data_IF_441500677895
#
_entry.id   IF_441500677895
#
_cell.length_a   1.000
_cell.length_b   1.000
_cell.length_c   1.000
_cell.angle_alpha   90.00
_cell.angle_beta   90.00
_cell.angle_gamma   90.00
#
_symmetry.space_group_name_H-M   'P 1'
#
loop_
_entity.id
_entity.type
_entity.pdbx_description
1 polymer ?
#
# COMPACT_ATOMS: atom_id res chain seq x y z
N UNK A 1 -74.10 -25.64 -32.06
CA UNK A 1 -73.03 -27.45 -32.06
C UNK A 1 -71.31 -27.20 -32.52
N UNK A 2 -70.48 -27.34 -31.72
CA UNK A 2 -69.08 -27.76 -32.38
C UNK A 2 -68.63 -27.57 -33.39
N UNK A 3 -67.27 -27.35 -33.42
CA UNK A 3 -65.74 -27.00 -33.18
C UNK A 3 -64.73 -26.58 -34.16
N UNK A 4 -63.86 -26.03 -33.04
CA UNK A 4 -62.77 -25.63 -33.71
C UNK A 4 -61.84 -27.01 -34.35
N UNK A 5 -60.95 -26.94 -35.30
CA UNK A 5 -59.13 -26.80 -35.14
C UNK A 5 -58.64 -26.98 -35.98
N UNK A 6 -57.42 -25.71 -36.53
CA UNK A 6 -56.37 -25.57 -36.58
C UNK A 6 -55.79 -26.52 -37.74
N UNK A 7 -55.64 -26.37 -39.02
CA UNK A 7 -54.06 -26.77 -39.91
C UNK A 7 -52.76 -27.08 -39.42
N UNK A 8 -52.37 -27.57 -38.55
CA UNK A 8 -50.78 -27.91 -38.04
C UNK A 8 -49.83 -27.91 -39.34
N UNK A 9 -49.28 -26.77 -39.67
CA UNK A 9 -48.51 -26.75 -40.67
C UNK A 9 -47.18 -28.08 -40.34
N UNK A 10 -46.55 -28.54 -41.02
CA UNK A 10 -45.29 -29.16 -41.17
C UNK A 10 -44.11 -29.24 -40.13
N UNK A 11 -43.59 -30.14 -40.15
CA UNK A 11 -42.13 -30.20 -39.37
C UNK A 11 -41.36 -29.58 -39.97
N UNK A 12 -40.98 -28.97 -39.12
CA UNK A 12 -39.50 -28.16 -40.13
C UNK A 12 -38.43 -29.65 -39.69
N UNK A 13 -37.52 -29.96 -41.15
CA UNK A 13 -36.90 -31.08 -40.77
C UNK A 13 -35.43 -30.09 -40.38
N UNK A 14 -34.98 -31.02 -39.25
CA UNK A 14 -33.51 -30.45 -37.89
C UNK A 14 -32.47 -30.63 -39.66
N UNK A 15 -31.90 -29.44 -39.91
CA UNK A 15 -31.10 -30.22 -40.81
C UNK A 15 -29.85 -30.77 -39.81
N UNK A 16 -29.27 -32.12 -40.38
CA UNK A 16 -28.48 -32.96 -39.26
C UNK A 16 -27.06 -32.30 -39.73
N UNK A 17 -26.03 -31.78 -39.19
CA UNK A 17 -24.95 -31.18 -39.54
C UNK A 17 -24.42 -30.05 -39.41
N UNK A 18 -25.78 -29.03 -39.56
CA UNK A 18 -25.34 -27.36 -39.86
C UNK A 18 -25.30 -26.66 -38.72
N UNK A 19 -24.60 -25.87 -38.09
CA UNK A 19 -24.80 -24.76 -37.43
C UNK A 19 -25.83 -24.37 -37.61
N UNK A 20 -26.90 -23.91 -36.31
CA UNK A 20 -28.09 -23.02 -36.10
C UNK A 20 -27.86 -22.15 -35.59
N UNK A 21 -28.72 -21.20 -35.34
CA UNK A 21 -28.06 -20.08 -33.92
C UNK A 21 -28.86 -20.40 -33.35
N UNK A 22 -29.08 -20.33 -31.70
CA UNK A 22 -29.98 -20.43 -30.88
C UNK A 22 -30.47 -19.68 -30.03
N UNK A 23 -31.62 -19.40 -29.19
CA UNK A 23 -32.42 -18.75 -28.27
C UNK A 23 -31.31 -18.89 -27.40
N UNK A 24 -30.39 -17.54 -26.16
CA UNK A 24 -30.09 -17.34 -25.36
C UNK A 24 -30.96 -18.30 -24.22
N UNK A 25 -31.78 -18.36 -24.37
CA UNK A 25 -32.88 -18.71 -23.22
C UNK A 25 -33.29 -20.05 -23.44
N UNK A 26 -32.38 -20.94 -24.62
CA UNK A 26 -32.64 -22.54 -24.56
C UNK A 26 -32.23 -23.37 -22.83
N UNK A 27 -33.38 -23.81 -22.48
CA UNK A 27 -32.58 -24.98 -20.60
C UNK A 27 -31.31 -25.68 -21.32
N UNK A 28 -31.11 -26.31 -22.40
CA UNK A 28 -29.79 -27.00 -22.73
C UNK A 28 -28.50 -26.22 -22.74
N UNK A 29 -28.53 -25.03 -23.26
CA UNK A 29 -27.64 -24.24 -23.85
C UNK A 29 -27.22 -23.54 -22.23
N UNK A 30 -28.32 -23.24 -21.33
CA UNK A 30 -27.56 -22.59 -20.13
C UNK A 30 -26.73 -23.90 -19.24
N UNK A 31 -27.35 -24.70 -19.07
CA UNK A 31 -26.56 -25.92 -18.61
C UNK A 31 -25.29 -26.16 -19.33
N UNK A 32 -25.22 -26.32 -20.71
CA UNK A 32 -23.72 -26.13 -21.29
C UNK A 32 -23.18 -25.36 -21.23
N UNK A 33 -23.41 -23.93 -21.19
CA UNK A 33 -22.60 -22.90 -20.88
C UNK A 33 -22.04 -22.74 -19.35
N UNK A 34 -22.78 -23.17 -18.01
CA UNK A 34 -22.60 -23.11 -16.85
C UNK A 34 -21.04 -24.92 -16.88
N UNK A 35 -21.73 -25.78 -17.52
CA UNK A 35 -20.49 -26.44 -17.32
C UNK A 35 -19.21 -26.21 -18.03
N UNK A 36 -19.37 -25.37 -19.27
CA UNK A 36 -18.36 -25.44 -19.90
C UNK A 36 -17.31 -23.64 -19.53
N UNK A 37 -17.62 -23.15 -18.84
CA UNK A 37 -17.07 -22.42 -17.62
C UNK A 37 -16.61 -22.82 -16.88
N UNK A 38 -17.17 -23.79 -15.77
CA UNK A 38 -16.38 -24.37 -15.00
C UNK A 38 -15.58 -25.29 -15.44
N UNK A 39 -15.67 -26.12 -16.65
CA UNK A 39 -14.09 -26.79 -17.14
C UNK A 39 -12.93 -25.97 -18.18
N UNK A 40 -13.57 -24.61 -17.56
CA UNK A 40 -12.71 -23.21 -18.55
C UNK A 40 -11.95 -23.07 -17.47
N UNK A 41 -12.57 -22.58 -15.89
CA UNK A 41 -12.46 -22.33 -14.82
C UNK A 41 -11.10 -23.10 -14.62
N UNK A 42 -11.31 -24.57 -14.60
CA UNK A 42 -10.55 -25.27 -13.79
C UNK A 42 -9.29 -25.86 -14.52
N UNK A 43 -9.15 -25.83 -16.23
CA UNK A 43 -8.01 -25.88 -16.72
C UNK A 43 -7.12 -24.33 -16.86
N UNK A 44 -7.82 -23.03 -16.15
CA UNK A 44 -7.05 -22.29 -16.35
C UNK A 44 -5.84 -21.88 -14.92
N UNK A 45 -4.92 -21.47 -15.06
CA UNK A 45 -3.52 -21.52 -14.11
C UNK A 45 -3.70 -20.60 -13.35
N UNK A 46 -5.16 -19.91 -13.25
CA UNK A 46 -5.41 -18.91 -12.17
C UNK A 46 -5.43 -19.16 -10.93
N UNK A 47 -5.08 -18.94 -9.94
CA UNK A 47 -5.51 -18.91 -8.16
C UNK A 47 -7.02 -19.03 -7.73
N UNK A 48 -7.94 -17.91 -8.13
CA UNK A 48 -9.23 -17.64 -8.84
C UNK A 48 -9.76 -18.31 -9.36
N UNK A 49 -11.32 -18.70 -9.38
CA UNK A 49 -12.68 -19.09 -9.66
C UNK A 49 -13.07 -18.18 -10.91
N UNK A 50 -13.47 -18.68 -11.96
CA UNK A 50 -13.92 -17.84 -13.29
C UNK A 50 -15.07 -17.92 -13.21
N UNK A 51 -16.29 -16.64 -12.90
CA UNK A 51 -18.19 -16.93 -13.56
C UNK A 51 -18.58 -16.53 -14.48
N UNK A 52 -19.04 -17.01 -15.73
CA UNK A 52 -19.59 -16.21 -16.59
C UNK A 52 -20.79 -14.89 -15.89
N UNK A 53 -20.12 -14.62 -16.96
CA UNK A 53 -20.80 -12.48 -17.09
C UNK A 53 -22.55 -12.97 -17.69
N UNK A 54 -22.26 -12.82 -19.13
CA UNK A 54 -22.89 -13.04 -20.22
C UNK A 54 -22.75 -13.71 -21.41
N UNK A 55 -23.61 -14.20 -21.76
CA UNK A 55 -23.78 -14.97 -23.14
C UNK A 55 -24.09 -13.96 -24.47
N UNK A 56 -23.22 -13.51 -25.11
CA UNK A 56 -23.91 -13.26 -26.67
C UNK A 56 -23.81 -13.77 -27.62
N UNK A 57 -23.47 -14.80 -27.77
CA UNK A 57 -23.94 -15.67 -29.28
C UNK A 57 -23.87 -16.54 -28.85
N UNK A 58 -25.00 -17.52 -29.03
CA UNK A 58 -24.73 -19.27 -29.59
C UNK A 58 -25.72 -20.10 -30.27
N UNK A 59 -24.66 -21.06 -31.06
CA UNK A 59 -24.92 -21.35 -32.15
C UNK A 59 -25.21 -22.99 -31.65
N UNK A 60 -25.89 -24.35 -31.76
CA UNK A 60 -26.07 -25.26 -31.88
C UNK A 60 -25.88 -26.16 -33.23
N UNK A 61 -24.84 -27.52 -33.03
CA UNK A 61 -24.88 -27.91 -33.99
C UNK A 61 -25.42 -30.14 -33.56
N UNK A 62 -26.15 -30.51 -34.22
CA UNK A 62 -26.96 -31.60 -33.84
C UNK A 62 -25.70 -33.07 -34.69
N UNK A 63 -24.99 -33.65 -33.82
CA UNK A 63 -24.40 -34.48 -34.03
C UNK A 63 -25.04 -36.12 -32.95
N UNK A 64 -23.76 -36.88 -33.23
CA UNK A 64 -24.52 -37.80 -31.62
C UNK A 64 -24.56 -37.60 -30.19
N UNK A 65 -25.02 -36.60 -30.59
CA UNK A 65 -25.48 -35.63 -29.41
C UNK A 65 -25.46 -34.07 -29.55
N UNK A 66 -25.36 -32.87 -29.01
CA UNK A 66 -25.05 -31.41 -28.88
C UNK A 66 -23.56 -30.99 -28.93
N UNK A 67 -23.40 -30.07 -29.87
CA UNK A 67 -22.14 -29.04 -29.95
C UNK A 67 -22.82 -27.67 -29.82
N UNK A 68 -22.47 -27.08 -28.37
CA UNK A 68 -22.86 -25.89 -28.44
C UNK A 68 -21.32 -24.59 -28.97
N UNK A 69 -21.62 -24.20 -29.43
CA UNK A 69 -20.38 -22.79 -30.02
C UNK A 69 -21.29 -21.89 -29.22
N UNK A 70 -20.36 -21.52 -28.10
CA UNK A 70 -21.36 -20.12 -27.28
C UNK A 70 -19.60 -19.03 -27.62
N UNK A 71 -20.21 -17.14 -27.75
CA UNK A 71 -19.61 -16.69 -27.36
C UNK A 71 -19.89 -15.86 -26.15
N UNK A 72 -18.71 -15.97 -24.70
CA UNK A 72 -19.07 -15.13 -23.31
C UNK A 72 -18.29 -14.67 -22.86
N UNK A 73 -18.44 -13.47 -22.10
CA UNK A 73 -17.99 -13.14 -21.07
C UNK A 73 -17.69 -13.78 -19.89
N UNK A 74 -16.47 -14.10 -19.39
CA UNK A 74 -15.89 -14.16 -18.03
C UNK A 74 -15.47 -13.39 -16.92
N UNK A 75 -15.21 -13.36 -15.79
CA UNK A 75 -14.92 -12.66 -15.12
C UNK A 75 -14.49 -13.28 -13.81
N UNK A 76 -13.00 -13.34 -13.57
CA UNK A 76 -12.67 -14.16 -12.55
C UNK A 76 -13.44 -13.36 -11.07
N UNK A 77 -13.25 -14.38 -9.88
CA UNK A 77 -13.66 -14.19 -8.82
C UNK A 77 -13.11 -13.92 -7.37
N UNK A 78 -13.54 -13.32 -6.30
CA UNK A 78 -12.59 -13.18 -5.39
C UNK A 78 -12.26 -14.82 -4.43
N UNK A 79 -13.36 -15.64 -4.91
CA UNK A 79 -13.08 -17.26 -4.43
C UNK A 79 -11.95 -17.83 -4.99
N UNK A 80 -11.25 -18.21 -3.88
CA UNK A 80 -10.03 -18.69 -4.49
C UNK A 80 -10.35 -20.68 -4.81
N UNK A 81 -9.39 -21.25 -5.80
CA UNK A 81 -9.41 -22.52 -6.27
C UNK A 81 -9.36 -23.40 -4.95
N UNK A 82 -8.52 -23.07 -4.54
CA UNK A 82 -8.09 -24.13 -3.02
C UNK A 82 -9.02 -24.11 -1.81
N UNK A 83 -9.53 -23.35 -1.69
CA UNK A 83 -10.75 -22.69 -0.60
C UNK A 83 -12.40 -23.16 -0.78
N UNK A 84 -12.94 -22.77 -2.24
CA UNK A 84 -14.27 -23.01 -2.54
C UNK A 84 -14.73 -24.16 -3.66
N UNK A 85 -15.17 -24.54 -3.63
CA UNK A 85 -15.47 -25.39 -4.69
C UNK A 85 -16.98 -24.44 -5.86
N UNK A 86 -16.87 -24.92 -6.94
CA UNK A 86 -17.05 -24.25 -8.32
C UNK A 86 -18.52 -24.06 -7.89
N UNK A 87 -19.08 -25.07 -7.83
CA UNK A 87 -20.82 -25.64 -7.24
C UNK A 87 -21.01 -24.37 -5.94
N UNK A 88 -20.26 -23.52 -5.31
CA UNK A 88 -20.75 -23.27 -4.01
C UNK A 88 -20.11 -21.55 -4.28
N UNK A 89 -19.82 -21.34 -6.04
CA UNK A 89 -19.03 -19.71 -6.13
C UNK A 89 -20.65 -18.70 -5.76
N UNK A 90 -21.83 -18.97 -5.67
CA UNK A 90 -23.13 -18.35 -5.84
C UNK A 90 -22.97 -17.32 -4.66
N UNK A 91 -21.91 -16.66 -3.58
CA UNK A 91 -22.08 -16.05 -2.65
C UNK A 91 -20.25 -14.76 -3.15
N UNK A 92 -19.76 -15.55 -4.40
CA UNK A 92 -18.60 -14.74 -4.64
C UNK A 92 -18.61 -13.52 -5.85
N UNK A 93 -18.27 -12.66 -5.19
CA UNK A 93 -18.22 -11.10 -5.47
C UNK A 93 -17.16 -11.79 -6.75
N UNK A 94 -16.88 -10.51 -8.15
CA UNK A 94 -16.52 -10.73 -9.72
C UNK A 94 -14.83 -9.52 -8.73
N UNK A 95 -14.02 -10.14 -8.88
CA UNK A 95 -12.40 -9.21 -9.39
C UNK A 95 -12.79 -8.17 -10.08
N UNK A 96 -12.30 -6.88 -9.17
CA UNK A 96 -12.36 -5.81 -10.61
C UNK A 96 -10.99 -6.03 -11.80
N UNK A 97 -11.42 -6.41 -12.78
CA UNK A 97 -10.77 -6.48 -14.02
C UNK A 97 -11.10 -6.52 -15.40
N UNK A 98 -10.25 -6.80 -16.42
CA UNK A 98 -11.17 -6.83 -17.29
C UNK A 98 -11.67 -8.07 -17.72
N UNK A 99 -12.72 -8.21 -17.88
CA UNK A 99 -13.31 -9.43 -18.37
C UNK A 99 -12.95 -10.04 -19.62
N UNK A 100 -12.63 -11.27 -20.01
CA UNK A 100 -12.57 -12.34 -21.13
C UNK A 100 -13.59 -12.57 -21.62
N UNK A 101 -13.11 -12.71 -23.11
CA UNK A 101 -14.12 -12.67 -24.02
C UNK A 101 -13.70 -14.40 -24.48
N UNK A 102 -14.62 -15.01 -24.10
CA UNK A 102 -14.16 -16.44 -24.51
C UNK A 102 -14.89 -16.89 -25.49
N UNK A 103 -14.62 -17.71 -26.65
CA UNK A 103 -15.07 -18.88 -27.92
C UNK A 103 -15.03 -20.06 -27.46
N UNK A 104 -16.66 -20.93 -26.86
CA UNK A 104 -16.26 -22.03 -26.39
C UNK A 104 -17.23 -22.79 -27.44
N UNK A 105 -16.30 -24.35 -27.19
CA UNK A 105 -16.79 -25.43 -28.45
C UNK A 105 -17.47 -26.63 -27.12
N UNK A 106 -18.53 -26.73 -26.85
CA UNK A 106 -18.85 -27.12 -25.42
C UNK A 106 -19.81 -28.77 -26.13
N UNK A 107 -19.27 -29.96 -26.24
CA UNK A 107 -19.78 -31.15 -26.53
C UNK A 107 -20.80 -31.32 -25.53
N UNK A 108 -22.18 -31.56 -25.75
CA UNK A 108 -23.18 -32.62 -25.07
C UNK A 108 -23.72 -33.89 -25.41
N UNK A 109 -23.37 -35.46 -24.89
CA UNK A 109 -23.57 -36.46 -25.35
C UNK A 109 -25.16 -36.73 -24.84
N UNK A 110 -25.69 -37.64 -25.43
CA UNK A 110 -27.37 -38.30 -25.40
C UNK A 110 -27.31 -38.56 -23.36
N UNK A 111 -26.09 -39.01 -22.79
CA UNK A 111 -26.14 -39.02 -21.77
C UNK A 111 -25.93 -37.63 -20.60
N UNK A 112 -26.21 -36.20 -21.21
CA UNK A 112 -26.20 -34.93 -20.83
C UNK A 112 -24.95 -34.96 -19.77
N UNK A 113 -23.91 -35.68 -20.56
CA UNK A 113 -22.68 -35.14 -19.85
C UNK A 113 -21.97 -34.34 -20.65
N UNK A 114 -21.58 -32.91 -20.05
CA UNK A 114 -20.62 -32.17 -21.16
C UNK A 114 -19.12 -31.97 -21.50
N UNK A 115 -18.38 -31.73 -22.01
CA UNK A 115 -17.09 -31.84 -22.40
C UNK A 115 -16.40 -30.48 -23.27
N UNK A 116 -15.64 -29.40 -23.04
CA UNK A 116 -15.10 -28.37 -23.34
C UNK A 116 -14.11 -29.01 -24.38
N UNK A 117 -14.29 -28.83 -25.73
CA UNK A 117 -13.84 -29.49 -26.71
C UNK A 117 -12.56 -28.60 -28.02
N UNK A 118 -12.98 -27.20 -27.73
CA UNK A 118 -11.65 -26.04 -28.24
C UNK A 118 -12.50 -24.96 -27.13
N UNK A 119 -11.78 -24.24 -26.96
CA UNK A 119 -11.74 -22.90 -26.25
C UNK A 119 -10.40 -21.36 -26.46
N UNK A 120 -11.26 -20.57 -26.84
CA UNK A 120 -10.14 -19.53 -27.01
C UNK A 120 -10.84 -17.91 -26.40
N UNK A 121 -9.59 -17.60 -25.65
CA UNK A 121 -9.93 -16.41 -24.83
C UNK A 121 -9.57 -15.32 -24.93
N UNK A 122 -9.60 -13.99 -25.34
CA UNK A 122 -9.03 -12.73 -25.85
C UNK A 122 -9.51 -11.98 -24.36
N UNK A 123 -8.26 -10.63 -24.52
CA UNK A 123 -8.78 -10.13 -22.99
C UNK A 123 -9.46 -8.77 -24.20
N UNK A 124 -10.83 -8.97 -24.28
CA UNK A 124 -11.37 -7.99 -25.11
C UNK A 124 -11.05 -6.28 -25.37
N UNK A 125 -10.62 -5.98 -26.35
CA UNK A 125 -10.62 -4.61 -26.82
C UNK A 125 -11.49 -3.57 -26.94
N UNK A 126 -12.67 -3.88 -27.20
CA UNK A 126 -14.27 -3.87 -27.63
C UNK A 126 -15.24 -3.68 -26.84
N UNK A 127 -15.01 -3.90 -25.43
CA UNK A 127 -15.82 -3.19 -24.77
C UNK A 127 -15.63 -1.92 -24.46
N UNK A 128 -16.39 -0.64 -25.00
CA UNK A 128 -16.47 0.51 -25.26
C UNK A 128 -17.28 0.65 -23.85
N UNK A 129 -16.28 1.11 -22.81
CA UNK A 129 -16.72 1.44 -21.69
C UNK A 129 -17.98 2.07 -21.60
N UNK A 130 -18.75 2.01 -20.94
CA UNK A 130 -19.96 2.97 -20.49
C UNK A 130 -19.40 4.72 -20.96
N UNK A 131 -20.24 5.14 -21.88
CA UNK A 131 -19.47 6.89 -21.54
C UNK A 131 -18.76 7.20 -19.91
N UNK A 132 -19.61 6.80 -19.63
CA UNK A 132 -18.66 7.30 -17.70
C UNK A 132 -17.83 6.64 -17.54
N UNK A 133 -17.55 5.24 -18.00
CA UNK A 133 -16.16 4.46 -17.53
C UNK A 133 -14.98 4.74 -18.88
N UNK A 134 -15.41 5.55 -19.75
CA UNK A 134 -14.45 5.98 -20.54
C UNK A 134 -14.06 7.14 -20.54
N UNK A 135 -14.91 7.99 -20.41
CA UNK A 135 -14.55 9.17 -19.83
C UNK A 135 -13.91 9.08 -18.21
N UNK A 136 -13.80 8.26 -17.41
CA UNK A 136 -12.82 7.68 -16.39
C UNK A 136 -11.57 7.00 -16.39
N UNK A 137 -11.86 6.24 -17.22
CA UNK A 137 -10.46 5.22 -17.84
C UNK A 137 -9.28 6.65 -18.56
N UNK A 138 -10.24 7.39 -19.51
CA UNK A 138 -9.27 8.31 -19.74
C UNK A 138 -8.66 9.45 -18.89
N UNK A 139 -9.46 9.95 -17.82
CA UNK A 139 -9.23 10.82 -17.25
C UNK A 139 -8.24 10.42 -15.78
N UNK A 140 -8.35 8.57 -15.59
CA UNK A 140 -7.13 8.24 -15.36
C UNK A 140 -5.71 7.96 -15.82
N UNK A 141 -6.22 7.69 -16.70
CA UNK A 141 -4.86 7.81 -18.30
C UNK A 141 -4.02 9.14 -18.33
N UNK A 142 -4.82 10.37 -18.20
CA UNK A 142 -4.22 11.82 -18.48
C UNK A 142 -3.55 11.90 -16.29
N UNK A 143 -3.40 11.71 -15.81
CA UNK A 143 -3.29 11.64 -14.42
C UNK A 143 -2.01 10.37 -14.30
N UNK A 144 -2.18 9.56 -14.82
CA UNK A 144 -1.23 9.05 -15.01
C UNK A 144 -0.06 9.19 -15.79
N UNK A 145 -0.57 9.56 -16.92
CA UNK A 145 0.74 10.59 -17.61
C UNK A 145 1.21 11.96 -16.96
N UNK A 146 0.60 12.66 -16.12
CA UNK A 146 1.00 13.76 -15.37
C UNK A 146 1.76 13.27 -14.11
N UNK A 147 1.47 12.07 -13.71
CA UNK A 147 2.29 11.16 -12.20
C UNK A 147 3.64 11.07 -12.84
N UNK A 148 3.86 10.53 -14.16
CA UNK A 148 5.04 9.84 -14.60
C UNK A 148 5.74 10.97 -15.11
N UNK A 149 5.51 11.90 -15.83
CA UNK A 149 6.12 13.27 -15.61
C UNK A 149 6.72 13.93 -14.62
N UNK A 150 5.44 14.61 -13.72
CA UNK A 150 5.80 15.42 -12.31
C UNK A 150 7.04 14.08 -11.79
N UNK A 151 7.16 13.27 -11.63
CA UNK A 151 7.82 11.95 -10.39
C UNK A 151 9.14 11.78 -11.35
N UNK A 152 9.04 12.14 -12.89
CA UNK A 152 10.34 11.31 -13.76
C UNK A 152 10.29 9.68 -13.39
N UNK A 153 9.18 9.52 -14.14
CA UNK A 153 9.04 7.71 -13.79
C UNK A 153 9.41 6.96 -14.88
N UNK A 154 10.33 6.25 -14.97
CA UNK A 154 10.78 5.09 -16.48
C UNK A 154 10.25 3.71 -16.16
N UNK A 155 9.97 3.16 -17.33
CA UNK A 155 10.03 1.87 -16.69
C UNK A 155 10.75 1.68 -18.22
N UNK A 156 10.50 -0.42 -18.19
CA UNK A 156 11.73 -0.56 -18.95
C UNK A 156 11.04 -0.82 -20.12
N UNK A 157 9.37 -1.33 -20.19
CA UNK A 157 8.73 -1.60 -21.31
C UNK A 157 7.58 -0.88 -21.19
N UNK A 158 6.39 -1.16 -22.38
CA UNK A 158 5.14 -0.82 -22.38
C UNK A 158 4.43 -2.07 -21.48
N UNK A 159 4.61 -3.02 -21.37
CA UNK A 159 4.25 -3.77 -20.45
C UNK A 159 4.22 -3.37 -19.32
N UNK A 160 5.47 -3.22 -18.84
CA UNK A 160 5.51 -2.86 -17.38
C UNK A 160 4.88 -1.40 -16.89
N UNK A 161 4.80 -0.34 -18.22
CA UNK A 161 4.15 0.62 -17.59
C UNK A 161 2.34 0.60 -17.63
N UNK A 162 2.26 -0.27 -18.63
CA UNK A 162 0.45 -0.39 -18.31
C UNK A 162 0.59 -1.35 -17.52
N UNK A 163 1.28 -2.21 -16.33
CA UNK A 163 1.03 -2.73 -15.26
C UNK A 163 0.82 -1.83 -13.92
N UNK A 164 2.13 -0.90 -14.08
CA UNK A 164 2.25 0.33 -13.29
C UNK A 164 0.57 1.48 -13.27
N UNK A 165 0.28 1.47 -14.68
CA UNK A 165 -1.06 2.16 -14.78
C UNK A 165 -2.27 1.27 -13.62
N UNK A 166 -2.37 -0.12 -14.27
CA UNK A 166 -3.34 -0.90 -12.99
C UNK A 166 -2.69 -0.79 -11.96
N UNK A 167 -1.93 -0.53 -11.23
CA UNK A 167 -1.22 -0.55 -9.15
C UNK A 167 -1.34 1.42 -9.19
N UNK A 168 -1.68 2.24 -10.19
CA UNK A 168 -1.78 3.42 -10.08
C UNK A 168 -3.16 3.56 -9.88
N UNK A 169 -4.56 3.23 -10.55
CA UNK A 169 -5.56 2.95 -10.72
C UNK A 169 -6.32 2.29 -9.27
N UNK A 170 -5.56 1.23 -9.05
CA UNK A 170 -5.82 0.68 -7.53
C UNK A 170 -5.72 1.43 -6.58
N UNK A 171 -4.41 2.36 -6.81
CA UNK A 171 -3.97 3.41 -5.25
C UNK A 171 -5.20 4.59 -5.36
N UNK A 172 -5.30 5.40 -6.78
CA UNK A 172 -6.53 6.10 -7.11
C UNK A 172 -7.74 5.62 -6.25
N UNK A 173 -8.20 4.81 -6.10
CA UNK A 173 -9.03 4.06 -5.20
C UNK A 173 -8.93 4.40 -3.18
N UNK A 174 -8.10 3.97 -3.54
CA UNK A 174 -7.22 4.04 -1.73
C UNK A 174 -7.04 5.31 -1.43
N UNK A 175 -6.80 6.43 -2.38
CA UNK A 175 -6.64 7.39 -1.96
C UNK A 175 -7.96 8.11 -1.61
N UNK A 176 -8.55 7.80 -2.78
CA UNK A 176 -10.14 8.39 -2.44
C UNK A 176 -10.71 7.91 -1.39
N UNK A 177 -10.74 6.39 -0.87
CA UNK A 177 -11.11 6.15 0.50
C UNK A 177 -10.26 6.42 1.19
N UNK A 178 -9.45 7.20 1.69
CA UNK A 178 -8.83 7.49 2.51
C UNK A 178 -9.21 9.25 2.72
N UNK A 179 -9.82 10.03 1.74
CA UNK A 179 -10.00 11.70 1.72
C UNK A 179 -11.35 11.44 1.82
N UNK A 180 -11.89 10.52 1.64
CA UNK A 180 -13.82 10.14 2.15
C UNK A 180 -13.51 9.55 3.94
N UNK A 181 -12.89 9.51 3.93
CA UNK A 181 -12.64 8.65 5.76
C UNK A 181 -11.86 9.49 6.67
N UNK A 182 -11.60 10.81 6.08
CA UNK A 182 -10.38 11.63 6.67
C UNK A 182 -11.37 11.81 7.90
N UNK A 183 -10.47 11.97 9.07
CA UNK A 183 -11.17 13.12 10.02
C UNK A 183 -10.74 14.36 10.69
N UNK A 184 -9.67 14.61 10.08
CA UNK A 184 -8.92 15.95 10.21
C UNK A 184 -8.71 16.74 9.19
N UNK A 185 -8.42 16.74 8.69
CA UNK A 185 -7.97 17.53 7.26
C UNK A 185 -6.82 17.57 6.23
N UNK A 186 -6.23 16.93 6.68
CA UNK A 186 -5.72 15.99 5.42
C UNK A 186 -6.23 15.55 4.03
N UNK A 187 -5.20 15.46 3.09
CA UNK A 187 -5.60 15.85 1.61
C UNK A 187 -4.23 14.39 1.54
N UNK A 188 -5.23 13.76 1.29
CA UNK A 188 -4.17 12.44 0.53
C UNK A 188 -4.24 12.31 -1.10
N UNK A 189 -3.60 12.58 -2.05
CA UNK A 189 -3.24 11.95 -3.46
C UNK A 189 -2.02 11.20 -3.70
N UNK A 190 -1.63 11.74 -5.23
CA UNK A 190 -0.77 10.75 -5.79
C UNK A 190 0.82 11.47 -5.30
N UNK A 191 1.35 10.84 -4.66
CA UNK A 191 2.92 10.96 -4.23
C UNK A 191 3.64 10.26 -5.27
N UNK A 192 5.25 9.96 -4.82
CA UNK A 192 6.23 9.39 -5.31
C UNK A 192 5.74 7.81 -5.58
N UNK A 193 4.58 6.96 -4.89
CA UNK A 193 4.40 5.58 -4.08
C UNK A 193 3.24 4.99 -4.61
N UNK A 194 2.89 6.14 -6.12
CA UNK A 194 1.37 6.20 -6.10
C UNK A 194 1.25 4.87 -7.50
N UNK A 195 2.35 4.85 -7.88
CA UNK A 195 2.52 3.11 -8.66
C UNK A 195 3.06 1.96 -8.22
N UNK A 196 3.27 2.05 -6.71
CA UNK A 196 4.02 0.46 -6.17
C UNK A 196 2.71 -0.10 -5.82
N UNK A 197 2.98 -1.55 -5.97
CA UNK A 197 1.97 -2.21 -4.76
C UNK A 197 2.36 -1.95 -3.26
N UNK A 198 1.28 -2.52 -2.30
CA UNK A 198 1.59 -2.28 -1.18
C UNK A 198 2.80 -3.33 -0.38
N UNK A 199 3.03 -4.50 -1.44
CA UNK A 199 4.12 -4.94 -1.25
C UNK A 199 5.48 -4.45 -1.27
N UNK A 200 6.08 -3.63 -2.70
CA UNK A 200 6.83 -2.71 -2.61
C UNK A 200 6.74 -1.79 -1.74
N UNK A 201 5.61 -1.16 -1.55
CA UNK A 201 5.39 -0.23 -0.55
C UNK A 201 6.66 -0.44 0.85
N UNK A 202 6.11 -1.72 1.32
CA UNK A 202 6.31 -2.23 2.76
C UNK A 202 7.78 -2.88 2.77
N UNK A 203 8.25 -3.24 1.94
CA UNK A 203 9.62 -3.88 1.56
C UNK A 203 10.47 -2.63 1.38
N UNK A 204 10.38 -1.80 0.72
CA UNK A 204 11.38 -0.57 0.41
C UNK A 204 11.25 0.76 0.83
N UNK A 205 10.07 1.11 1.54
CA UNK A 205 9.98 2.75 2.05
C UNK A 205 9.54 2.61 3.59
N UNK A 206 8.94 1.32 3.81
CA UNK A 206 8.96 0.89 5.61
C UNK A 206 9.89 0.07 5.91
N UNK A 207 10.22 0.12 7.45
CA UNK A 207 11.00 -1.04 7.66
C UNK A 207 11.65 -1.10 9.22
N UNK A 208 10.49 -0.48 9.87
CA UNK A 208 10.76 -0.59 10.89
C UNK A 208 10.42 -2.03 11.78
N UNK A 209 11.03 -3.08 12.32
CA UNK A 209 10.83 -4.31 12.85
C UNK A 209 10.47 -4.60 14.35
N UNK A 210 9.37 -4.02 15.08
CA UNK A 210 9.19 -4.41 16.61
C UNK A 210 9.59 -5.44 16.73
N UNK A 211 9.60 -6.79 15.85
CA UNK A 211 10.10 -8.45 16.84
C UNK A 211 11.24 -8.63 16.54
N UNK A 212 12.35 -7.51 16.22
CA UNK A 212 13.72 -7.34 16.64
C UNK A 212 14.40 -7.12 17.78
N UNK A 213 12.84 -6.89 18.48
CA UNK A 213 13.40 -6.55 20.35
C UNK A 213 13.14 -7.34 21.07
N UNK A 214 14.84 -7.46 21.63
CA UNK A 214 14.71 -8.54 22.54
C UNK A 214 14.15 -8.23 23.96
N UNK A 215 13.63 -9.79 24.10
CA UNK A 215 12.73 -9.35 25.37
C UNK A 215 13.28 -9.47 27.12
N UNK A 216 14.72 -9.49 26.73
CA UNK A 216 15.31 -9.36 28.10
C UNK A 216 15.77 -7.60 28.10
N UNK A 217 15.18 -7.19 27.21
CA UNK A 217 16.43 -5.77 26.97
C UNK A 217 15.35 -4.46 27.63
N UNK A 218 15.61 -3.77 29.00
CA UNK A 218 14.99 -3.20 29.66
C UNK A 218 15.78 -2.03 29.16
N UNK A 219 15.30 -1.18 28.69
CA UNK A 219 15.74 0.32 27.86
C UNK A 219 15.21 1.26 29.18
N UNK A 220 15.94 1.67 29.96
CA UNK A 220 15.49 2.70 31.24
C UNK A 220 14.29 3.82 30.55
N UNK A 221 13.61 4.17 31.33
CA UNK A 221 12.51 4.94 31.04
C UNK A 221 12.90 6.20 31.06
N UNK A 222 12.70 7.63 30.73
CA UNK A 222 12.79 8.99 30.56
C UNK A 222 12.25 9.59 31.93
N UNK A 223 13.14 10.51 32.92
CA UNK A 223 12.74 10.97 33.71
C UNK A 223 11.64 12.74 33.14
N UNK A 224 10.32 12.29 32.88
CA UNK A 224 9.49 13.65 31.79
C UNK A 224 9.90 15.03 32.81
N UNK A 225 10.40 15.85 32.79
CA UNK A 225 10.15 16.89 33.19
C UNK A 225 9.19 18.08 33.20
N UNK A 226 8.64 18.43 34.44
CA UNK A 226 8.16 19.77 34.30
C UNK A 226 8.22 20.88 33.33
N UNK A 227 7.61 20.78 32.27
CA UNK A 227 7.85 22.16 31.44
C UNK A 227 6.31 22.67 31.31
N UNK A 228 6.65 23.84 30.76
CA UNK A 228 5.43 24.70 30.52
C UNK A 228 5.33 24.37 28.94
N UNK A 229 4.08 24.40 28.77
CA UNK A 229 3.57 23.68 27.25
C UNK A 229 2.69 25.26 26.25
N UNK A 230 3.71 25.55 25.64
CA UNK A 230 3.19 26.43 24.71
C UNK A 230 1.76 26.06 23.51
N UNK A 231 1.48 26.58 23.17
CA UNK A 231 0.14 25.92 22.18
C UNK A 231 0.46 25.58 20.42
N UNK A 232 2.09 26.11 20.25
CA UNK A 232 2.87 25.46 19.35
C UNK A 232 3.99 25.52 19.75
N UNK A 233 4.89 24.66 19.22
CA UNK A 233 6.68 24.39 19.64
C UNK A 233 7.16 23.63 18.05
N UNK A 234 8.32 24.07 17.68
CA UNK A 234 8.83 23.48 16.62
C UNK A 234 10.58 23.76 16.74
N UNK A 235 11.25 22.22 16.44
CA UNK A 235 12.40 22.31 16.65
C UNK A 235 13.11 22.96 15.40
N UNK A 236 12.88 23.25 14.37
CA UNK A 236 13.47 23.47 12.79
C UNK A 236 13.53 25.22 13.12
N UNK A 237 12.49 25.72 14.06
CA UNK A 237 12.71 27.58 13.75
C UNK A 237 13.63 27.25 14.93
N UNK A 238 14.74 26.59 15.80
CA UNK A 238 15.60 27.16 16.25
C UNK A 238 16.95 25.74 15.86
N UNK A 239 16.76 25.82 14.26
CA UNK A 239 17.62 25.07 13.68
C UNK A 239 18.76 23.77 14.30
N UNK A 240 17.91 23.12 15.05
CA UNK A 240 18.34 21.96 15.30
C UNK A 240 18.34 20.76 14.69
N UNK A 241 17.18 21.11 13.69
CA UNK A 241 17.02 19.86 12.92
C UNK A 241 17.54 19.74 11.64
N UNK A 242 18.30 18.84 10.74
CA UNK A 242 18.77 19.02 9.37
C UNK A 242 17.88 18.94 8.15
N UNK A 243 17.99 18.82 7.23
CA UNK A 243 17.39 19.12 5.73
C UNK A 243 16.46 17.08 6.02
N UNK A 244 15.49 17.66 5.51
CA UNK A 244 14.82 16.27 4.99
C UNK A 244 15.81 15.77 3.58
N UNK A 245 16.60 14.36 4.35
CA UNK A 245 16.53 13.09 3.57
C UNK A 245 15.65 12.08 2.85
N UNK A 246 16.28 11.04 1.97
CA UNK A 246 15.61 9.93 1.23
C UNK A 246 16.51 8.86 1.47
N UNK A 247 15.39 7.68 1.76
CA UNK A 247 16.26 6.37 2.05
C UNK A 247 15.73 5.70 0.94
N UNK A 248 15.15 6.17 -0.27
CA UNK A 248 15.06 5.69 -1.20
C UNK A 248 14.75 4.33 -1.40
N UNK A 249 14.66 2.90 -1.70
CA UNK A 249 14.35 2.08 -2.02
C UNK A 249 14.40 1.16 -1.17
N UNK A 250 15.25 1.47 0.52
CA UNK A 250 15.81 0.57 1.33
C UNK A 250 15.22 0.46 2.47
N UNK A 251 14.24 -0.41 3.21
CA UNK A 251 14.26 -0.06 4.47
C UNK A 251 14.95 0.14 5.67
N UNK A 252 15.70 1.47 5.72
CA UNK A 252 15.95 1.57 7.02
C UNK A 252 15.71 3.11 7.66
N UNK A 253 14.52 2.95 7.45
CA UNK A 253 13.60 4.35 8.07
C UNK A 253 13.92 4.36 9.93
N UNK A 254 14.47 3.20 10.45
CA UNK A 254 14.64 3.25 11.63
C UNK A 254 16.56 3.83 12.08
N UNK A 255 16.95 3.49 10.39
CA UNK A 255 18.61 4.43 10.84
C UNK A 255 18.26 5.67 10.66
N UNK A 256 17.31 6.31 9.52
CA UNK A 256 17.04 7.64 9.70
C UNK A 256 16.18 8.52 11.01
N UNK A 257 15.45 8.01 11.55
CA UNK A 257 14.61 8.27 12.94
C UNK A 257 16.09 7.94 14.02
N UNK A 258 16.58 7.17 13.95
CA UNK A 258 17.80 7.28 14.96
C UNK A 258 18.64 8.48 14.74
N UNK A 259 19.62 8.54 13.68
CA UNK A 259 20.40 9.83 13.77
C UNK A 259 19.68 10.68 13.12
N UNK A 260 18.67 11.51 12.54
CA UNK A 260 18.09 12.51 13.49
C UNK A 260 17.63 12.97 14.61
N UNK A 261 17.21 11.98 15.73
CA UNK A 261 17.22 12.17 16.86
C UNK A 261 18.67 12.63 17.30
N UNK A 262 19.81 11.74 17.40
CA UNK A 262 21.00 12.05 17.69
C UNK A 262 21.33 13.43 17.56
N UNK A 263 21.15 13.53 15.95
CA UNK A 263 21.48 15.08 15.40
C UNK A 263 20.86 16.52 16.07
N UNK A 264 19.49 16.14 16.55
CA UNK A 264 18.75 16.97 17.79
C UNK A 264 19.51 17.17 18.83
N UNK A 265 19.57 15.81 19.61
CA UNK A 265 20.26 15.61 20.73
C UNK A 265 21.68 16.54 21.09
N UNK A 266 22.43 16.14 20.16
CA UNK A 266 24.30 16.84 20.42
C UNK A 266 24.12 18.32 20.24
N UNK A 267 23.13 18.54 19.10
CA UNK A 267 23.21 20.17 18.93
C UNK A 267 22.29 20.62 20.29
N UNK A 268 21.36 20.02 20.83
CA UNK A 268 21.36 20.80 21.84
C UNK A 268 22.12 20.61 23.28
N UNK A 269 23.06 19.96 23.08
CA UNK A 269 24.32 19.74 24.21
C UNK A 269 25.45 20.71 23.81
N UNK A 270 25.10 21.99 22.82
CA UNK A 270 26.13 23.53 22.04
C UNK A 270 26.96 22.62 21.14
N UNK A 271 27.39 21.62 20.92
CA UNK A 271 28.10 20.90 19.78
C UNK A 271 28.15 20.87 18.59
N UNK A 272 27.17 21.75 18.22
CA UNK A 272 26.88 22.11 16.65
C UNK A 272 25.51 20.94 16.03
N UNK A 273 24.80 21.46 15.01
CA UNK A 273 24.18 20.62 14.16
C UNK A 273 25.40 19.51 13.19
N UNK A 274 25.24 18.59 12.61
CA UNK A 274 25.71 17.70 12.17
C UNK A 274 25.00 16.71 11.60
N UNK A 275 25.09 16.38 10.47
CA UNK A 275 24.10 15.66 9.61
C UNK A 275 25.19 14.38 9.55
N UNK A 276 24.75 12.98 9.88
CA UNK A 276 24.95 12.25 10.41
C UNK A 276 24.79 10.91 9.45
N UNK A 277 25.25 10.01 9.49
CA UNK A 277 25.55 8.90 8.48
C UNK A 277 24.51 7.44 8.63
N UNK A 278 23.44 7.50 8.39
CA UNK A 278 22.24 6.50 8.36
C UNK A 278 22.69 5.02 7.65
N UNK A 279 24.08 5.40 6.48
CA UNK A 279 24.68 3.92 5.97
C UNK A 279 25.19 3.24 6.68
N UNK A 280 26.22 3.96 7.81
CA UNK A 280 27.39 3.45 9.11
C UNK A 280 26.01 2.31 9.67
N UNK A 281 24.75 2.73 9.99
CA UNK A 281 23.97 1.82 10.60
C UNK A 281 23.80 1.15 9.84
N UNK A 282 23.00 1.44 8.57
CA UNK A 282 22.82 -0.04 7.94
C UNK A 282 23.90 -1.26 7.37
N UNK A 283 25.08 -0.74 7.44
CA UNK A 283 26.00 -1.80 7.04
C UNK A 283 26.55 -2.20 8.27
N UNK A 284 26.69 -1.83 9.87
CA UNK A 284 27.69 -1.98 10.69
C UNK A 284 27.03 -2.45 12.42
N UNK A 285 25.59 -1.88 12.05
CA UNK A 285 25.11 -2.39 13.00
C UNK A 285 24.78 -4.10 12.94
N UNK A 286 24.71 -4.76 13.92
CA UNK A 286 25.09 -6.44 13.58
C UNK A 286 23.93 -6.72 14.61
N UNK A 287 22.35 -6.33 15.08
CA UNK A 287 21.83 -6.99 15.53
C UNK A 287 20.50 -6.50 14.58
N UNK A 288 19.97 -5.22 14.06
CA UNK A 288 19.24 -5.19 13.24
C UNK A 288 19.38 -5.64 11.35
N UNK A 289 18.66 -5.60 10.27
CA UNK A 289 18.93 -6.57 9.20
C UNK A 289 18.93 -5.02 7.74
N UNK A 290 19.92 -3.79 7.86
CA UNK A 290 19.82 -2.93 7.64
C UNK A 290 18.55 -2.34 6.21
N UNK A 291 18.64 -2.66 5.32
CA UNK A 291 17.72 -2.28 4.45
C UNK A 291 16.58 -3.17 4.44
N UNK A 292 16.86 -4.37 5.59
CA UNK A 292 15.52 -5.53 5.68
C UNK A 292 14.95 -5.05 7.08
N UNK A 293 15.22 -4.09 7.71
CA UNK A 293 14.91 -2.96 8.93
C UNK A 293 15.72 -3.23 10.12
N UNK A 294 14.88 -2.65 10.88
CA UNK A 294 16.06 -2.39 12.33
C UNK A 294 14.65 -1.87 13.49
N UNK A 295 15.30 -1.13 14.52
CA UNK A 295 14.80 -0.85 15.55
C UNK A 295 15.83 0.59 15.82
N UNK A 296 15.51 1.32 16.40
CA UNK A 296 16.00 2.63 16.53
C UNK A 296 16.36 2.61 18.14
N UNK A 297 16.14 1.70 19.39
CA UNK A 297 16.46 0.91 20.22
C UNK A 297 17.66 0.43 20.29
N UNK A 298 18.01 -0.40 18.90
CA UNK A 298 19.11 -1.54 18.53
C UNK A 298 19.83 -0.49 18.16
N UNK A 299 19.74 0.46 17.51
CA UNK A 299 20.71 1.44 16.72
C UNK A 299 21.28 2.23 17.88
N UNK A 300 20.86 2.77 18.97
CA UNK A 300 21.32 3.41 20.01
C UNK A 300 22.58 2.85 20.78
N UNK A 301 22.28 1.46 20.95
CA UNK A 301 23.45 0.39 21.48
C UNK A 301 24.62 0.10 20.52
N UNK A 302 23.98 -0.18 19.30
CA UNK A 302 25.22 -0.53 18.72
C UNK A 302 26.19 0.68 18.22
N UNK A 303 25.60 2.01 18.45
CA UNK A 303 26.24 3.30 18.20
C UNK A 303 27.26 3.65 19.35
N UNK A 304 26.85 2.86 21.00
CA UNK A 304 27.50 3.01 21.74
C UNK A 304 28.29 2.29 21.75
N UNK A 305 28.57 0.54 20.97
CA UNK A 305 29.23 -0.48 21.21
C UNK A 305 30.48 -0.01 20.02
N UNK A 306 30.11 1.16 18.57
CA UNK A 306 30.88 1.24 17.86
C UNK A 306 32.01 2.36 18.30
N UNK A 307 31.20 3.14 19.62
CA UNK A 307 31.99 4.38 20.39
C UNK A 307 31.81 5.55 19.45
N UNK A 308 30.45 5.88 18.69
CA UNK A 308 29.70 7.21 17.95
C UNK A 308 29.50 6.47 16.69
N UNK A 309 28.91 7.81 15.70
CA UNK A 309 28.79 7.77 14.68
C UNK A 309 29.56 8.64 13.52
N UNK A 310 29.86 8.57 12.27
CA UNK A 310 30.73 9.16 11.66
C UNK A 310 29.40 10.81 10.50
N UNK A 311 29.93 11.18 10.30
CA UNK A 311 28.95 11.75 9.43
C UNK A 311 28.55 11.65 7.91
N UNK A 312 27.02 12.14 7.19
CA UNK A 312 26.74 11.96 6.19
C UNK A 312 28.39 12.53 4.67
N UNK A 313 29.24 12.96 5.33
CA UNK A 313 30.19 13.68 4.60
C UNK A 313 30.96 12.23 4.13
N UNK A 314 31.49 11.64 5.49
CA UNK A 314 32.26 10.94 5.60
C UNK A 314 31.91 8.95 5.43
N UNK A 315 30.57 8.72 5.62
CA UNK A 315 30.24 7.63 5.09
C UNK A 315 28.44 8.07 4.98
N UNK A 316 28.78 8.38 2.91
CA UNK A 316 27.34 8.66 2.25
C UNK A 316 26.61 7.62 1.92
N UNK A 317 25.38 8.12 2.45
CA UNK A 317 24.21 7.03 2.19
C UNK A 317 23.78 6.86 0.64
N UNK A 318 23.98 5.36 0.37
CA UNK A 318 23.44 4.91 -1.21
C UNK A 318 22.46 3.73 -1.05
N UNK A 319 21.50 3.76 -0.25
CA UNK A 319 20.51 2.76 -0.08
C UNK A 319 20.64 1.28 -0.62
N UNK A 320 21.89 0.79 0.12
CA UNK A 320 21.57 -0.71 -0.03
C UNK A 320 22.60 -1.05 1.18
N UNK A 321 22.19 -2.41 1.46
CA UNK A 321 23.38 -3.35 2.05
C UNK A 321 24.79 -3.09 1.29
N UNK A 322 25.65 -2.65 2.64
CA UNK A 322 26.91 -2.69 1.87
C UNK A 322 28.02 -3.23 2.68
N UNK A 323 29.29 -4.19 2.85
CA UNK A 323 30.38 -4.24 3.83
C UNK A 323 30.36 -2.92 4.74
N UNK A 324 30.20 -2.92 6.31
CA UNK A 324 30.83 -1.94 6.94
C UNK A 324 32.34 -1.20 6.86
N UNK A 325 32.33 -0.25 6.48
CA UNK A 325 33.84 0.19 6.22
C UNK A 325 33.80 1.58 7.30
N UNK A 326 32.95 1.16 8.65
CA UNK A 326 33.64 1.98 10.05
C UNK A 326 34.63 2.48 10.17
N UNK A 327 35.32 3.97 10.47
CA UNK A 327 37.02 4.60 10.87
C UNK A 327 36.13 5.13 11.98
N UNK A 328 36.79 4.65 13.27
CA UNK A 328 36.53 5.41 14.40
C UNK A 328 37.75 6.91 14.38
N UNK A 329 38.69 6.87 13.69
CA UNK A 329 38.72 7.90 13.37
C UNK A 329 38.69 9.62 12.65
N UNK A 330 37.21 8.89 12.42
CA UNK A 330 36.16 9.66 11.35
C UNK A 330 34.96 9.97 12.32
N UNK A 331 34.58 9.26 12.98
CA UNK A 331 33.36 9.75 14.17
C UNK A 331 33.51 10.86 14.78
N UNK A 332 31.90 11.66 14.86
CA UNK A 332 31.52 12.80 14.78
C UNK A 332 31.09 13.03 16.22
N UNK A 333 30.01 11.94 16.46
CA UNK A 333 29.47 12.30 17.88
C UNK A 333 29.24 10.82 18.60
N UNK A 334 28.92 10.73 19.52
CA UNK A 334 28.79 10.11 20.73
C UNK A 334 27.72 9.74 21.29
N UNK A 335 27.04 8.87 21.70
CA UNK A 335 25.63 9.26 22.79
C UNK A 335 26.30 8.34 24.39
N UNK A 336 25.71 8.70 24.96
CA UNK A 336 26.39 7.99 26.40
C UNK A 336 25.20 6.91 26.61
N UNK A 337 23.93 7.23 26.66
CA UNK A 337 22.82 6.18 26.59
C UNK A 337 21.45 6.39 25.83
N UNK A 338 20.20 5.83 25.64
CA UNK A 338 18.85 5.91 25.31
C UNK A 338 18.03 5.83 26.48
N UNK A 339 17.01 5.95 25.91
CA UNK A 339 15.83 5.72 27.06
C UNK A 339 14.33 6.17 26.30
N UNK A 340 13.29 5.49 26.55
CA UNK A 340 12.32 4.88 26.36
C UNK A 340 11.19 5.91 26.30
N UNK A 341 10.31 7.22 26.17
CA UNK A 341 9.60 8.11 26.85
C UNK A 341 8.44 7.59 26.64
N UNK A 342 7.43 8.43 27.43
CA UNK A 342 6.44 7.91 28.35
C UNK A 342 5.79 7.64 26.37
N UNK A 343 4.11 7.09 26.59
CA UNK A 343 2.99 6.92 26.03
C UNK A 343 2.04 7.64 25.99
N UNK A 344 2.33 8.64 27.06
CA UNK A 344 1.42 9.83 27.42
C UNK A 344 1.99 10.65 26.58
N UNK A 345 1.07 11.14 25.25
CA UNK A 345 1.43 12.68 24.61
C UNK A 345 1.79 13.82 24.90
N UNK A 346 1.04 14.53 26.45
CA UNK A 346 1.66 14.81 27.35
C UNK A 346 2.62 15.36 27.73
N UNK A 347 2.91 14.08 28.29
CA UNK A 347 4.43 13.92 28.60
C UNK A 347 5.43 13.62 27.30
N UNK A 348 4.76 13.37 26.32
CA UNK A 348 6.04 13.68 25.10
C UNK A 348 6.38 15.28 24.25
N UNK A 349 4.79 16.31 25.09
CA UNK A 349 5.15 16.82 24.79
C UNK A 349 6.03 17.55 25.45
N UNK A 350 6.57 17.40 26.99
CA UNK A 350 7.06 17.73 27.75
C UNK A 350 8.26 17.37 27.62
N UNK A 351 8.59 16.31 27.23
CA UNK A 351 10.23 15.94 27.22
C UNK A 351 10.69 16.93 25.81
N UNK A 352 9.76 16.98 24.20
CA UNK A 352 10.28 17.29 23.31
C UNK A 352 10.23 18.88 23.39
N UNK A 353 9.67 19.58 24.30
CA UNK A 353 10.33 21.05 24.65
C UNK A 353 11.42 21.22 25.54
N UNK A 354 11.78 20.41 26.53
CA UNK A 354 12.81 20.46 27.39
C UNK A 354 14.00 19.68 26.61
N UNK A 355 14.23 18.60 26.15
CA UNK A 355 15.13 17.80 25.53
C UNK A 355 14.94 17.63 24.29
N UNK A 356 14.25 17.87 23.39
CA UNK A 356 14.66 17.91 21.53
C UNK A 356 13.46 16.65 21.16
N UNK A 357 13.82 16.29 19.60
CA UNK A 357 13.00 15.64 19.31
C UNK A 357 13.23 14.15 19.42
N UNK A 358 12.12 13.41 18.90
CA UNK A 358 11.40 12.35 19.81
C UNK A 358 11.71 11.00 18.58
N UNK A 359 12.39 10.07 18.52
CA UNK A 359 12.25 8.85 17.50
C UNK A 359 11.01 8.08 18.23
N UNK A 360 10.06 8.04 17.19
CA UNK A 360 8.97 7.18 17.18
C UNK A 360 8.75 6.06 15.90
N UNK A 361 8.06 5.11 16.61
CA UNK A 361 7.37 4.17 15.47
C UNK A 361 5.96 4.62 15.26
N UNK A 362 5.25 4.14 13.91
CA UNK A 362 4.33 4.77 13.73
C UNK A 362 3.74 3.89 12.56
N UNK A 363 2.31 3.00 12.41
CA UNK A 363 1.89 3.13 11.02
C UNK A 363 1.66 4.05 9.87
N UNK A 364 2.42 3.40 8.96
CA UNK A 364 2.78 4.47 7.64
C UNK A 364 1.26 4.03 6.92
N UNK A 365 0.21 3.26 7.04
CA UNK A 365 -0.16 3.09 5.82
C UNK A 365 -1.24 4.10 5.41
N UNK A 366 -1.46 5.18 6.07
CA UNK A 366 -2.00 6.65 5.48
C UNK A 366 -1.41 7.13 4.89
N UNK A 367 0.28 6.83 5.26
CA UNK A 367 1.09 8.16 4.69
C UNK A 367 1.56 8.24 3.51
N UNK A 368 1.45 6.53 3.19
CA UNK A 368 1.69 6.33 1.75
C UNK A 368 1.40 7.39 0.97
N UNK A 369 0.21 7.99 0.90
CA UNK A 369 -0.43 8.92 0.02
C UNK A 369 -0.82 10.54 0.55
N UNK A 370 -0.40 10.93 1.51
CA UNK A 370 -0.50 12.05 2.48
C UNK A 370 0.21 13.14 1.07
N UNK A 371 -0.28 13.79 1.46
CA UNK A 371 0.18 15.15 0.53
C UNK A 371 -0.12 16.71 1.46
N UNK A 372 -0.73 17.32 2.26
CA UNK A 372 -0.86 17.99 3.08
C UNK A 372 -2.08 18.19 4.34
N UNK A 373 -2.01 18.72 5.08
CA UNK A 373 -3.32 19.36 6.14
C UNK A 373 -2.64 18.28 7.49
N UNK A 374 -3.74 18.57 8.44
CA UNK A 374 -4.29 17.58 10.04
C UNK A 374 -4.34 16.12 9.45
N UNK A 375 -3.42 14.89 9.68
CA UNK A 375 -4.15 13.42 9.28
C UNK A 375 -4.32 12.87 10.45
N UNK A 376 -5.52 12.35 10.48
CA UNK A 376 -6.64 11.75 11.59
C UNK A 376 -6.89 10.76 10.80
N UNK A 377 -6.99 9.76 10.35
CA UNK A 377 -7.40 8.51 9.80
C UNK A 377 -7.95 8.11 11.13
N UNK A 378 -8.75 6.86 10.34
CA UNK A 378 -9.17 5.80 11.40
C UNK A 378 -8.49 4.67 11.90
N UNK A 379 -8.56 3.69 12.98
CA UNK A 379 -7.82 3.19 13.54
C UNK A 379 -7.68 2.01 12.75
N UNK A 380 -8.53 1.38 11.65
CA UNK A 380 -8.30 0.29 11.07
C UNK A 380 -7.48 0.63 9.75
N UNK A 381 -7.63 2.45 9.01
CA UNK A 381 -6.61 2.91 8.18
C UNK A 381 -5.30 2.97 8.33
N UNK A 382 -4.78 3.16 10.00
CA UNK A 382 -3.38 2.74 10.58
C UNK A 382 -3.60 1.97 12.01
N UNK A 383 -3.78 1.02 12.13
CA UNK A 383 -3.80 0.06 13.40
C UNK A 383 -2.52 0.49 14.15
N UNK A 384 -2.88 0.98 15.33
CA UNK A 384 -1.99 1.17 16.90
C UNK A 384 -0.75 -0.10 16.88
N UNK A 385 -1.71 -1.19 16.34
CA UNK A 385 -0.93 -2.43 16.88
C UNK A 385 0.05 -2.66 15.95
N UNK A 386 0.02 -2.37 14.74
CA UNK A 386 1.09 -2.80 13.87
C UNK A 386 1.90 -1.40 13.16
N UNK A 387 2.59 -1.10 14.00
CA UNK A 387 3.85 -0.56 13.54
C UNK A 387 4.99 -0.41 13.01
N UNK A 388 5.37 -0.10 11.84
CA UNK A 388 6.04 -0.63 10.51
C UNK A 388 7.14 0.44 10.11
N UNK A 389 7.01 1.94 10.12
CA UNK A 389 7.65 2.97 10.18
C UNK A 389 8.61 3.44 11.19
N UNK A 390 10.09 3.80 10.98
CA UNK A 390 10.34 4.80 11.76
C UNK A 390 10.63 6.57 11.41
N UNK A 391 10.41 7.43 12.64
CA UNK A 391 10.10 9.15 12.09
C UNK A 391 10.63 9.60 12.90
N UNK A 392 10.41 10.70 12.73
CA UNK A 392 10.86 11.90 14.34
C UNK A 392 9.88 12.69 14.56
N UNK A 393 9.64 13.11 15.78
CA UNK A 393 8.49 14.10 15.78
C UNK A 393 9.57 15.44 16.02
N UNK A 394 9.23 16.60 15.49
CA UNK A 394 10.71 17.44 15.87
C UNK A 394 9.37 18.88 16.18
N UNK A 395 7.94 18.72 16.38
CA UNK A 395 7.37 19.88 16.82
C UNK A 395 5.80 19.33 16.74
N UNK A 396 5.18 20.18 17.81
CA UNK A 396 3.92 20.31 17.55
C UNK A 396 2.70 21.67 17.42
N UNK A 397 1.62 21.47 16.95
CA UNK A 397 0.66 23.02 17.00
C UNK A 397 -0.75 22.91 17.15
N UNK A 398 -1.25 23.70 17.45
CA UNK A 398 -2.45 23.49 17.09
C UNK A 398 -3.17 25.09 16.41
N UNK A 399 -4.59 23.80 15.37
CA UNK A 399 -4.52 24.99 14.30
C UNK A 399 -6.19 24.96 14.65
N UNK A 400 -6.56 26.34 14.72
CA UNK A 400 -8.36 26.28 14.82
C UNK A 400 -9.01 26.70 13.31
N UNK A 401 -9.86 26.02 13.24
CA UNK A 401 -10.75 25.84 11.88
C UNK A 401 -11.94 26.79 12.13
N UNK A 402 -12.36 28.08 12.00
CA UNK A 402 -13.21 28.52 12.48
C UNK A 402 -14.39 28.14 11.67
N UNK A 403 -14.72 28.36 10.45
CA UNK A 403 -15.68 28.05 9.77
C UNK A 403 -16.25 26.56 10.34
N UNK A 404 -15.01 25.76 10.37
CA UNK A 404 -16.08 24.56 11.17
C UNK A 404 -15.98 23.90 12.30
N UNK A 405 -16.06 25.31 13.24
CA UNK A 405 -15.70 25.10 14.64
C UNK A 405 -14.70 23.65 14.77
N UNK A 406 -13.59 24.07 14.84
CA UNK A 406 -12.80 22.72 14.75
C UNK A 406 -11.53 23.04 15.35
N UNK A 407 -11.17 22.79 16.49
CA UNK A 407 -10.11 22.71 16.86
C UNK A 407 -8.89 21.23 16.74
N UNK A 408 -7.81 21.86 16.23
CA UNK A 408 -6.88 19.90 15.83
C UNK A 408 -5.45 20.31 16.23
N UNK A 409 -5.20 19.78 17.72
CA UNK A 409 -3.82 19.42 18.01
C UNK A 409 -3.35 18.75 17.40
N UNK A 410 -2.01 18.94 16.67
CA UNK A 410 -1.13 17.93 15.92
C UNK A 410 0.34 18.07 16.27
N UNK A 411 1.03 16.88 16.05
CA UNK A 411 2.87 16.48 15.85
C UNK A 411 3.08 16.92 14.07
N UNK A 412 4.68 17.63 14.64
CA UNK A 412 4.98 17.49 12.97
C UNK A 412 6.57 16.71 13.19
N UNK A 413 5.81 15.99 12.70
CA UNK A 413 6.87 14.77 12.25
C UNK A 413 7.76 14.79 10.56
N UNK A 414 8.73 14.74 10.91
CA UNK A 414 10.43 14.51 10.02
C UNK A 414 10.19 13.22 9.42
N UNK A 415 10.19 12.93 8.22
CA UNK A 415 9.77 12.21 7.40
C UNK A 415 11.21 11.49 6.51
N UNK A 416 11.16 10.52 6.08
CA UNK A 416 12.41 9.83 5.31
C UNK A 416 11.91 9.75 3.79
N UNK A 417 11.28 10.34 3.24
CA UNK A 417 10.77 9.67 2.07
C UNK A 417 11.27 11.30 1.02
N UNK A 418 12.09 12.22 1.30
CA UNK A 418 12.60 13.39 0.38
C UNK A 418 11.70 14.35 0.76
N UNK A 419 11.70 15.21 0.21
CA UNK A 419 11.41 16.66 0.43
C UNK A 419 9.94 16.77 -0.24
N UNK A 420 10.26 16.24 -1.95
CA UNK A 420 9.31 16.07 -2.24
C UNK A 420 8.17 15.14 -2.18
N UNK A 421 8.17 14.48 -0.86
CA UNK A 421 6.57 14.05 -0.34
C UNK A 421 6.06 14.52 0.64
N UNK A 422 4.35 14.59 0.90
CA UNK A 422 3.82 15.01 1.93
C UNK A 422 3.86 16.86 2.18
N UNK A 423 4.53 17.67 3.15
CA UNK A 423 4.49 18.69 3.76
C UNK A 423 5.81 19.46 3.17
N UNK A 424 6.70 19.44 2.35
CA UNK A 424 8.55 19.51 2.28
C UNK A 424 9.02 18.18 2.79
N UNK A 425 8.32 16.90 2.89
CA UNK A 425 8.99 15.81 3.53
C UNK A 425 8.58 15.84 5.34
N UNK A 426 7.77 16.43 5.65
CA UNK A 426 6.97 16.51 6.65
C UNK A 426 5.16 16.55 6.67
N UNK A 427 5.36 15.25 7.96
CA UNK A 427 3.70 14.84 7.90
C UNK A 427 3.22 15.61 9.18
N UNK A 428 1.82 15.76 9.05
CA UNK A 428 0.82 16.63 10.53
C UNK A 428 0.28 15.58 10.63
N UNK A 429 0.21 14.88 11.96
CA UNK A 429 -0.61 14.28 12.23
C UNK A 429 -1.56 14.73 13.49
N UNK A 430 -2.72 14.22 13.91
CA UNK A 430 -3.38 14.39 14.62
C UNK A 430 -3.10 14.08 16.25
N UNK A 431 -2.84 14.80 17.36
CA UNK A 431 -2.26 14.89 18.75
C UNK A 431 -3.39 14.28 20.05
N UNK A 432 -3.28 13.55 20.29
CA UNK A 432 -4.04 13.46 21.43
C UNK A 432 -4.87 12.27 21.59
N UNK A 433 -4.67 11.18 20.72
CA UNK A 433 -5.48 9.55 20.95
C UNK A 433 -4.48 8.80 20.08
N UNK A 434 -3.05 8.94 20.30
CA UNK A 434 -2.45 7.94 19.98
C UNK A 434 -2.52 7.41 18.59
N UNK A 435 -2.65 8.71 17.28
CA UNK A 435 -3.18 8.49 16.38
C UNK A 435 -1.90 7.27 15.69
N UNK A 436 -2.33 6.32 14.79
CA UNK A 436 -1.23 5.66 14.05
C UNK A 436 -0.51 4.92 15.18
N UNK A 437 -0.82 4.70 16.69
CA UNK A 437 0.33 4.23 17.37
C UNK A 437 1.50 5.26 17.36
N UNK A 438 1.68 6.36 16.94
CA UNK A 438 2.81 7.07 17.82
C UNK A 438 3.41 7.55 18.62
N UNK A 439 2.53 7.27 19.82
CA UNK A 439 3.11 6.84 21.08
C UNK A 439 3.52 6.12 21.73
N UNK A 440 3.44 4.72 20.73
CA UNK A 440 3.64 3.73 21.13
C UNK A 440 5.47 2.92 21.28
N UNK A 441 6.29 3.25 20.85
CA UNK A 441 7.33 3.07 20.58
C UNK A 441 8.13 4.43 20.54
N UNK A 442 8.71 4.98 21.73
CA UNK A 442 9.02 6.44 21.91
C UNK A 442 10.30 6.49 22.10
N UNK A 443 11.20 7.29 22.04
CA UNK A 443 12.51 6.96 22.12
C UNK A 443 13.16 8.27 22.16
N UNK A 444 14.72 8.56 22.59
CA UNK A 444 15.73 9.07 22.36
C UNK A 444 17.18 8.63 22.80
N UNK A 445 18.41 9.40 22.00
CA UNK A 445 19.84 9.41 23.05
C UNK A 445 19.81 9.98 23.81
N UNK A 446 20.33 10.00 24.38
CA UNK A 446 21.55 10.30 25.68
C UNK A 446 22.36 11.11 25.78
N UNK A 447 22.82 12.47 25.80
CA UNK A 447 23.90 12.82 24.95
C UNK A 447 24.39 13.78 26.48
N UNK A 448 25.62 13.84 26.82
CA UNK A 448 26.47 14.43 27.99
C UNK A 448 26.84 15.49 27.92
#
# INVERSE_FOLDING_TARGET
>A
MLRYSLLFLLPLVLATGQWQKISLDDPGLKKAVESGVRLLSQRSNSLYHSKLIEVHEAERQVVAGYNYKVKVSVGYTHCKKSQVKYEDLNGCDFLEGPHKICNLVIYRNLKNEHRLTKFECNTDPEVKPSPQNAHQLHAEQLLFEDFVARHGKEYQDEDEKQARFQIFRQNLKKIKFLNDHERGTAKYGTTKFADWTDEEFKRHALGLRPDLLETNDIIPKAEIPNAPLPDSFDWRDKKIVTEVKDQGQCGSCWAFSTTGNIEGQWALKGKGLVSLSEQELVDCDKVDKGCEGGLQTNAYKEIIRLGGLEGESDYPYDAKDDKCSFKKSEVKVYINSSVTISTNETEMQQWLVKNGPIAIGINANAMQFYYGGISHPWKFLCDPGNLDHGVLIVGYGVHSYPLFKKTLPFWIIKNSWGASWGEQGYYRVYRGDGTCGLNMMTSSAVVN
#
